data_IF_049669854574
#
_entry.id   IF_049669854574
#
_cell.length_a   1.000
_cell.length_b   1.000
_cell.length_c   1.000
_cell.angle_alpha   90.00
_cell.angle_beta   90.00
_cell.angle_gamma   90.00
#
_symmetry.space_group_name_H-M   'P 1'
#
loop_
_entity.id
_entity.type
_entity.pdbx_description
1 polymer ?
#
# COMPACT_ATOMS: atom_id res chain seq x y z
N UNK A 1 -17.49 -19.73 22.47
CA UNK A 1 -15.82 -19.89 22.30
C UNK A 1 -16.07 -20.53 20.33
N UNK A 2 -16.99 -21.50 20.14
CA UNK A 2 -16.91 -21.70 18.78
C UNK A 2 -17.23 -20.54 17.54
N UNK A 3 -18.34 -19.67 18.03
CA UNK A 3 -18.25 -18.12 17.56
C UNK A 3 -17.57 -17.24 16.87
N UNK A 4 -16.36 -17.45 18.05
CA UNK A 4 -15.22 -16.62 18.32
C UNK A 4 -14.42 -17.14 17.49
N UNK A 5 -14.20 -18.58 17.56
CA UNK A 5 -12.48 -19.36 16.56
C UNK A 5 -13.28 -18.90 15.18
N UNK A 6 -14.65 -19.06 14.95
CA UNK A 6 -15.39 -19.40 13.78
C UNK A 6 -15.12 -18.10 12.67
N UNK A 7 -15.47 -16.78 13.44
CA UNK A 7 -15.06 -15.33 12.96
C UNK A 7 -13.96 -15.36 12.65
N UNK A 8 -12.98 -15.36 14.10
CA UNK A 8 -11.68 -15.30 13.45
C UNK A 8 -11.10 -15.80 12.61
N UNK A 9 -10.88 -17.56 12.59
CA UNK A 9 -10.87 -17.91 11.29
C UNK A 9 -11.46 -17.79 10.03
N UNK A 10 -12.39 -17.23 9.82
CA UNK A 10 -12.86 -16.69 8.80
C UNK A 10 -12.45 -15.11 8.25
N UNK A 11 -12.29 -14.44 9.40
CA UNK A 11 -11.39 -13.14 9.10
C UNK A 11 -10.00 -13.12 8.43
N UNK A 12 -9.32 -13.97 8.94
CA UNK A 12 -8.34 -14.41 8.72
C UNK A 12 -7.66 -15.33 7.62
N UNK A 13 -8.89 -16.22 7.33
CA UNK A 13 -8.37 -16.89 6.15
C UNK A 13 -8.88 -15.91 4.66
N UNK A 14 -10.14 -15.11 4.88
CA UNK A 14 -10.69 -14.35 4.29
C UNK A 14 -9.27 -13.20 3.40
N UNK A 15 -8.50 -12.65 4.90
CA UNK A 15 -7.54 -11.75 4.68
C UNK A 15 -6.50 -12.22 3.90
N UNK A 16 -6.22 -13.38 4.23
CA UNK A 16 -4.76 -13.88 3.71
C UNK A 16 -5.41 -14.37 1.80
N UNK A 17 -6.46 -15.29 1.79
CA UNK A 17 -7.02 -15.31 0.39
C UNK A 17 -7.02 -14.07 -0.41
N UNK A 18 -7.48 -12.81 0.00
CA UNK A 18 -7.42 -11.84 -0.99
C UNK A 18 -5.83 -11.19 -0.87
N UNK A 19 -4.98 -11.32 -0.20
CA UNK A 19 -3.72 -10.66 -0.08
C UNK A 19 -3.00 -11.97 -1.23
N UNK A 20 -3.04 -12.81 -1.24
CA UNK A 20 -2.34 -13.99 -2.60
C UNK A 20 -3.12 -13.97 -3.04
N UNK A 21 -4.43 -13.28 -3.80
CA UNK A 21 -4.82 -13.16 -4.74
C UNK A 21 -4.16 -11.97 -5.59
N UNK A 22 -4.26 -10.92 -4.69
CA UNK A 22 -3.68 -9.80 -5.05
C UNK A 22 -2.31 -9.64 -5.46
N UNK A 23 -1.05 -10.44 -4.81
CA UNK A 23 -0.04 -10.90 -4.93
C UNK A 23 0.03 -11.07 -6.88
N UNK A 24 -0.70 -12.12 -6.98
CA UNK A 24 -0.28 -12.62 -8.13
C UNK A 24 -0.53 -11.60 -9.38
N UNK A 25 -0.97 -10.66 -9.45
CA UNK A 25 -1.42 -9.31 -9.97
C UNK A 25 -0.60 -8.19 -9.74
N UNK A 26 0.19 -8.17 -8.68
CA UNK A 26 0.90 -6.99 -8.34
C UNK A 26 2.54 -7.38 -8.33
N UNK A 27 3.24 -5.98 -9.07
CA UNK A 27 4.65 -6.31 -9.13
C UNK A 27 5.22 -5.87 -7.41
N UNK A 28 6.50 -6.56 -7.41
CA UNK A 28 6.95 -6.20 -6.00
C UNK A 28 6.98 -5.42 -5.03
N UNK A 29 7.30 -4.30 -6.28
CA UNK A 29 7.00 -2.78 -5.74
C UNK A 29 5.59 -2.43 -5.44
N UNK A 30 4.59 -2.71 -6.14
CA UNK A 30 3.20 -2.25 -5.83
C UNK A 30 2.95 -3.06 -4.55
N UNK A 31 3.47 -4.00 -4.18
CA UNK A 31 2.91 -4.81 -2.91
C UNK A 31 3.51 -4.11 -1.34
N UNK A 32 5.11 -3.84 -1.46
CA UNK A 32 5.40 -2.91 -1.14
C UNK A 32 4.98 -1.59 -0.51
N UNK A 33 4.58 -1.01 -1.83
CA UNK A 33 3.53 0.11 -1.74
C UNK A 33 2.13 -0.07 -0.63
N UNK A 34 1.81 -0.88 -1.17
CA UNK A 34 0.59 -1.57 -0.38
C UNK A 34 0.52 -2.09 0.93
N UNK A 35 1.91 -2.34 1.48
CA UNK A 35 2.31 -2.12 2.63
C UNK A 35 2.47 -1.25 3.43
N UNK A 36 3.16 -0.29 2.85
CA UNK A 36 3.41 0.93 3.35
C UNK A 36 1.85 1.66 4.16
N UNK A 37 1.28 1.32 3.41
CA UNK A 37 -0.21 2.41 2.84
C UNK A 37 -1.03 1.58 4.32
N UNK A 38 -0.69 0.21 4.76
CA UNK A 38 -1.26 -0.45 5.93
C UNK A 38 -1.41 0.15 7.19
N UNK A 39 -0.18 0.63 7.97
CA UNK A 39 0.20 1.12 9.04
C UNK A 39 -0.87 2.46 9.16
N UNK A 40 -1.30 3.66 8.13
CA UNK A 40 -1.86 5.19 7.79
C UNK A 40 -3.41 4.16 8.18
N UNK A 41 -3.45 3.89 7.25
CA UNK A 41 -5.30 3.04 7.03
C UNK A 41 -5.58 2.68 8.55
N UNK A 42 -4.91 1.61 9.42
CA UNK A 42 -5.11 0.83 10.77
C UNK A 42 -5.02 1.71 11.47
N UNK A 43 -4.07 2.90 11.73
CA UNK A 43 -4.22 4.30 12.61
C UNK A 43 -5.70 4.95 12.28
N UNK A 44 -5.92 5.12 11.30
CA UNK A 44 -7.33 6.16 10.93
C UNK A 44 -8.52 4.82 11.42
N UNK A 45 -8.68 4.05 11.30
CA UNK A 45 -9.08 2.67 11.47
C UNK A 45 -9.15 2.39 13.31
N UNK A 46 -8.47 2.74 14.00
CA UNK A 46 -8.46 2.94 15.66
C UNK A 46 -8.77 3.73 15.68
N UNK A 47 -8.64 5.53 15.12
CA UNK A 47 -9.21 6.55 15.40
C UNK A 47 -10.58 6.84 15.57
N UNK A 48 -10.90 6.27 14.08
CA UNK A 48 -12.80 5.85 14.00
C UNK A 48 -13.24 4.92 14.19
N UNK A 49 -13.34 3.73 15.34
CA UNK A 49 -13.80 2.67 15.85
C UNK A 49 -13.56 2.46 17.02
N UNK A 50 -12.46 2.52 17.53
CA UNK A 50 -11.61 2.45 18.93
C UNK A 50 -12.50 4.03 19.60
N UNK A 51 -12.15 5.24 19.15
CA UNK A 51 -12.15 6.18 19.44
C UNK A 51 -11.13 7.15 20.32
N UNK A 52 -9.95 6.77 19.61
CA UNK A 52 -8.79 6.77 20.54
C UNK A 52 -8.78 8.11 20.20
N UNK A 53 -8.15 9.25 21.21
CA UNK A 53 -7.71 10.37 20.73
C UNK A 53 -6.37 10.81 19.88
N UNK A 54 -7.01 11.66 19.17
CA UNK A 54 -5.93 11.75 17.61
C UNK A 54 -4.75 12.70 18.16
N UNK A 55 -4.05 11.62 18.55
CA UNK A 55 -2.68 12.39 18.79
C UNK A 55 -1.98 13.15 17.89
N UNK A 56 -1.64 13.78 18.06
CA UNK A 56 -0.52 14.74 17.17
C UNK A 56 0.57 14.12 16.85
N UNK A 57 1.38 12.79 17.66
CA UNK A 57 2.05 11.97 17.20
C UNK A 57 1.64 10.98 15.93
N UNK A 58 0.10 10.63 15.82
CA UNK A 58 -0.34 9.82 15.03
C UNK A 58 -0.62 10.98 13.65
N UNK A 59 -1.01 11.77 13.57
CA UNK A 59 -1.48 13.35 12.68
C UNK A 59 0.01 13.26 11.82
N UNK A 60 1.27 13.46 12.76
CA UNK A 60 2.85 14.13 12.34
C UNK A 60 3.02 12.49 11.56
N UNK A 61 3.17 11.84 11.98
CA UNK A 61 3.77 10.27 11.32
C UNK A 61 2.79 9.65 10.36
N UNK A 62 1.64 10.35 10.42
CA UNK A 62 0.61 9.83 8.80
C UNK A 62 1.36 10.66 7.81
N UNK A 63 1.37 11.48 8.07
CA UNK A 63 1.34 12.83 7.04
C UNK A 63 2.73 12.32 6.25
N UNK A 64 3.83 12.29 7.26
CA UNK A 64 4.97 11.40 6.61
C UNK A 64 5.02 10.45 5.77
N UNK A 65 4.74 9.18 6.16
CA UNK A 65 4.15 7.93 5.29
C UNK A 65 3.42 8.70 4.28
N UNK A 66 2.32 9.35 3.92
CA UNK A 66 1.58 9.24 3.27
C UNK A 66 2.53 10.03 1.82
N UNK A 67 2.86 11.31 2.13
CA UNK A 67 3.99 12.18 1.71
C UNK A 67 4.86 11.44 1.28
N UNK A 68 5.70 10.53 2.12
CA UNK A 68 6.85 9.90 1.49
C UNK A 68 6.28 8.62 0.01
N UNK A 69 5.34 7.74 0.57
CA UNK A 69 4.39 7.01 -0.69
C UNK A 69 4.29 7.86 -1.67
N UNK A 70 3.55 9.14 -2.04
CA UNK A 70 3.55 9.90 -3.26
C UNK A 70 4.49 10.28 -3.96
N UNK A 71 5.61 10.85 -2.70
CA UNK A 71 6.55 11.33 -3.79
C UNK A 71 7.26 9.94 -4.16
N UNK A 72 7.29 8.31 -3.67
CA UNK A 72 7.79 7.66 -4.79
C UNK A 72 7.77 6.96 -5.49
N UNK A 73 5.78 7.16 -5.70
CA UNK A 73 5.17 6.63 -6.57
C UNK A 73 4.92 7.89 -7.77
N UNK A 74 5.42 9.21 -7.56
CA UNK A 74 5.14 10.71 -8.62
C UNK A 74 6.60 10.58 -8.94
N UNK A 75 8.09 9.96 -8.25
CA UNK A 75 9.26 9.78 -8.84
C UNK A 75 9.35 9.10 -9.79
N UNK A 76 8.92 8.09 -9.39
CA UNK A 76 8.86 6.62 -10.58
C UNK A 76 8.05 6.93 -12.08
N UNK A 77 7.27 8.02 -12.56
CA UNK A 77 6.37 8.13 -13.37
C UNK A 77 7.48 9.07 -14.30
N UNK A 78 8.54 9.78 -13.57
CA UNK A 78 9.37 10.95 -14.56
C UNK A 78 10.67 9.43 -14.61
N UNK A 79 10.19 8.66 -14.44
CA UNK A 79 12.01 7.49 -15.15
C UNK A 79 11.30 6.99 -16.19
N UNK A 80 10.12 6.61 -16.40
CA UNK A 80 9.21 5.83 -17.36
C UNK A 80 8.65 6.93 -18.87
N UNK A 81 9.31 8.27 -18.56
CA UNK A 81 9.22 9.45 -19.65
C UNK A 81 10.73 8.92 -20.36
N UNK A 82 11.51 8.36 -20.62
CA UNK A 82 12.58 8.21 -20.91
C UNK A 82 12.21 8.82 -22.79
N UNK A 83 12.47 9.43 -23.46
CA UNK A 83 12.31 9.62 -24.91
C UNK A 83 12.97 8.14 -25.37
N UNK A 84 11.58 7.90 -26.52
CA UNK A 84 11.96 6.97 -26.85
C UNK A 84 12.14 7.37 -28.36
N UNK A 85 13.71 7.71 -28.93
CA UNK A 85 14.70 8.49 -29.39
C UNK A 85 15.58 8.05 -29.81
N UNK A 86 15.11 6.63 -30.50
CA UNK A 86 16.50 6.12 -31.53
C UNK A 86 16.38 6.00 -32.70
N UNK A 87 17.00 6.66 -33.25
CA UNK A 87 17.39 6.53 -34.88
C UNK A 87 18.34 5.17 -34.75
N UNK A 88 17.82 4.03 -35.09
CA UNK A 88 18.95 2.85 -35.38
C UNK A 88 18.27 2.37 -36.34
N UNK A 89 17.38 2.89 -36.98
CA UNK A 89 17.06 2.56 -38.42
C UNK A 89 17.75 2.75 -39.77
N UNK A 90 18.99 3.68 -39.72
CA UNK A 90 19.61 3.88 -40.68
C UNK A 90 20.93 3.28 -41.26
N UNK A 91 21.51 2.75 -41.94
CA UNK A 91 22.54 1.98 -42.33
C UNK A 91 23.56 1.25 -42.22
N UNK A 92 23.29 -0.29 -41.85
CA UNK A 92 24.16 -1.20 -42.65
C UNK A 92 23.94 -2.50 -42.21
#
# INVERSE_FOLDING_TARGET
>A
AWLALASGAFASGMGYALWYAALRRLTAIRAALVQLSVPPIAAAGGVLLMGESLSWRLLVAGTLVLGGIALAVAGRRRRDESPTGCPIAAGR
#
